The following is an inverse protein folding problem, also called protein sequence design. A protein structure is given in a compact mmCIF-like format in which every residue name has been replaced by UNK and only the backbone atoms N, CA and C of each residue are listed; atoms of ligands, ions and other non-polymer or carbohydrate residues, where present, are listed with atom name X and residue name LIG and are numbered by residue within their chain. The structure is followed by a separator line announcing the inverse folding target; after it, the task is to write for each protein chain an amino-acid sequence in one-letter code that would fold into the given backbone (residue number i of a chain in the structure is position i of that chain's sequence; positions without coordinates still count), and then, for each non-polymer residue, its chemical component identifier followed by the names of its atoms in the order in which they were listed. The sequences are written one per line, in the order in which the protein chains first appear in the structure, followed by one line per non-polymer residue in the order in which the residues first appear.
data_IF_391572416743
#
_entry.id   IF_391572416743
#
_cell.length_a   1.000
_cell.length_b   1.000
_cell.length_c   1.000
_cell.angle_alpha   90.00
_cell.angle_beta   90.00
_cell.angle_gamma   90.00
#
_symmetry.space_group_name_H-M   'P 1'
#
loop_
_entity.id
_entity.type
_entity.pdbx_description
1 polymer ?
#
# COMPACT_ATOMS: atom_id res chain seq x y z
N UNK A 1 21.58 8.58 5.86
CA UNK A 1 20.49 7.92 6.11
C UNK A 1 19.33 7.39 4.70
N UNK A 2 19.16 6.24 4.69
CA UNK A 2 18.66 5.74 3.58
C UNK A 2 17.20 5.82 3.84
N UNK A 3 16.42 6.56 2.82
CA UNK A 3 14.76 7.01 2.80
C UNK A 3 14.20 5.27 2.83
N UNK A 4 13.15 4.95 3.76
CA UNK A 4 12.58 3.19 3.34
C UNK A 4 11.82 3.76 2.44
N UNK A 5 11.61 3.82 1.58
CA UNK A 5 10.87 4.00 0.41
C UNK A 5 9.47 3.39 0.57
N UNK A 6 9.02 2.19 0.75
CA UNK A 6 7.97 1.50 1.51
C UNK A 6 7.53 1.79 2.36
N UNK A 7 8.06 2.46 3.74
CA UNK A 7 7.36 3.06 4.37
C UNK A 7 6.74 4.31 4.12
N UNK A 8 7.30 5.03 3.59
CA UNK A 8 6.90 6.08 3.16
C UNK A 8 5.49 6.00 1.94
N UNK A 9 5.34 5.79 1.08
CA UNK A 9 4.26 4.99 0.87
C UNK A 9 2.94 4.31 1.61
N UNK A 10 3.38 3.65 2.92
CA UNK A 10 2.43 3.12 3.32
C UNK A 10 1.61 4.69 4.15
N UNK A 11 2.23 5.56 4.63
CA UNK A 11 2.29 6.57 5.44
C UNK A 11 1.88 7.21 4.82
N UNK A 12 1.93 7.72 2.83
CA UNK A 12 1.13 8.25 2.55
C UNK A 12 -0.17 7.96 2.44
N UNK A 13 -0.54 6.81 1.93
CA UNK A 13 -1.35 5.74 1.93
C UNK A 13 -2.68 6.30 2.97
N UNK A 14 -2.31 5.77 4.40
CA UNK A 14 -2.29 6.39 5.44
C UNK A 14 -3.08 7.37 5.42
N UNK A 15 -2.06 8.59 5.74
CA UNK A 15 -2.73 10.13 5.06
C UNK A 15 -3.76 10.27 4.49
N UNK A 16 -4.07 9.44 3.28
CA UNK A 16 -4.69 9.67 2.34
C UNK A 16 -6.33 9.28 2.63
N UNK A 17 -6.20 7.98 3.49
CA UNK A 17 -7.26 7.74 3.97
C UNK A 17 -7.62 8.64 5.00
N UNK A 18 -7.34 9.18 6.12
CA UNK A 18 -7.66 9.88 7.00
C UNK A 18 -7.58 11.43 6.16
N UNK A 19 -7.46 11.75 5.40
CA UNK A 19 -8.22 13.04 4.49
C UNK A 19 -9.23 12.59 3.95
N UNK A 20 -10.16 13.67 3.56
CA UNK A 20 -11.30 13.68 2.89
C UNK A 20 -11.37 13.45 1.23
N UNK A 21 -10.48 13.37 0.81
CA UNK A 21 -10.37 13.76 -0.42
C UNK A 21 -9.96 12.29 -1.02
N UNK A 22 -9.32 11.44 -0.42
CA UNK A 22 -9.31 9.90 -0.74
C UNK A 22 -7.82 9.52 -1.74
N UNK A 23 -7.17 10.27 -1.89
CA UNK A 23 -6.50 10.44 -3.07
C UNK A 23 -4.86 10.71 -2.80
N UNK A 24 -4.43 9.69 -3.32
CA UNK A 24 -2.23 9.37 -2.95
C UNK A 24 -1.74 10.29 -4.17
N UNK A 25 -1.12 10.72 -4.08
CA UNK A 25 0.49 11.05 -4.69
C UNK A 25 1.72 10.25 -4.44
N UNK A 26 2.01 8.92 -5.28
CA UNK A 26 3.13 8.70 -4.97
C UNK A 26 3.77 8.66 -5.99
N UNK A 27 5.42 8.57 -6.00
CA UNK A 27 6.67 8.45 -6.84
C UNK A 27 6.97 7.06 -7.44
N UNK A 28 6.65 6.83 -8.46
CA UNK A 28 7.01 5.61 -9.60
C UNK A 28 7.89 4.66 -9.41
N UNK A 29 8.15 3.72 -8.63
CA UNK A 29 9.48 2.58 -8.96
C UNK A 29 8.49 1.65 -9.24
N UNK A 30 9.80 0.06 -9.50
CA UNK A 30 9.00 -1.09 -9.96
C UNK A 30 8.19 -1.45 -8.91
N UNK A 31 8.63 -0.96 -7.85
CA UNK A 31 8.01 -1.80 -6.48
C UNK A 31 6.69 -0.83 -6.05
N UNK A 32 6.84 0.18 -6.25
CA UNK A 32 6.12 0.70 -5.70
C UNK A 32 4.95 0.55 -6.80
N UNK A 33 5.02 0.44 -8.59
CA UNK A 33 3.73 -0.13 -8.85
C UNK A 33 3.16 -1.19 -8.58
N UNK A 34 4.24 -2.40 -8.41
CA UNK A 34 3.88 -3.77 -8.36
C UNK A 34 2.83 -4.02 -6.84
N UNK A 35 3.16 -2.78 -5.62
CA UNK A 35 2.48 -2.98 -4.73
C UNK A 35 1.07 -2.76 -4.98
N UNK A 36 0.72 -0.90 -5.45
CA UNK A 36 -0.24 -0.87 -6.18
C UNK A 36 -0.92 -1.49 -6.92
N UNK A 37 -0.45 -2.22 -7.93
CA UNK A 37 -1.06 -3.57 -8.85
C UNK A 37 -2.02 -4.50 -7.72
N UNK A 38 -1.24 -4.74 -6.50
CA UNK A 38 -1.53 -5.66 -5.84
C UNK A 38 -3.08 -5.37 -5.16
N UNK A 39 -2.87 -4.11 -4.46
CA UNK A 39 -3.69 -3.46 -3.67
C UNK A 39 -5.27 -2.55 -4.43
N UNK A 40 -5.33 -2.76 -5.74
CA UNK A 40 -5.92 -2.17 -7.29
C UNK A 40 -6.38 -3.64 -7.26
N UNK A 41 -5.89 -4.83 -7.44
CA UNK A 41 -6.70 -6.42 -7.45
C UNK A 41 -7.58 -6.79 -6.64
N UNK A 42 -6.51 -6.65 -5.26
CA UNK A 42 -7.60 -6.82 -4.06
C UNK A 42 -8.98 -6.08 -3.56
N UNK A 43 -8.71 -4.70 -4.30
CA UNK A 43 -10.14 -3.83 -3.91
C UNK A 43 -9.50 -2.84 -2.86
N UNK A 44 -8.69 -2.49 -2.79
CA UNK A 44 -8.41 -1.58 -1.47
C UNK A 44 -7.97 -0.26 -2.04
N UNK A 45 -7.67 -0.17 -3.39
CA UNK A 45 -8.00 0.94 -4.26
C UNK A 45 -8.64 0.85 -5.31
N UNK A 46 -9.73 2.05 -5.66
CA UNK A 46 -10.27 1.86 -7.06
C UNK A 46 -9.63 2.34 -8.20
N UNK A 47 -9.08 3.34 -7.99
CA UNK A 47 -8.19 3.81 -9.47
C UNK A 47 -6.48 3.79 -9.40
N UNK A 48 -6.12 3.69 -10.06
CA UNK A 48 -4.32 4.64 -10.53
C UNK A 48 -4.70 5.03 -11.81
N UNK A 49 -3.53 5.96 -11.64
CA UNK A 49 -3.39 6.30 -12.94
C UNK A 49 -1.89 6.55 -12.74
N UNK A 50 -1.43 6.60 -14.09
CA UNK A 50 0.05 7.31 -14.03
C UNK A 50 0.61 8.33 -14.34
N UNK A 51 1.22 9.18 -13.94
CA UNK A 51 1.33 10.79 -14.66
C UNK A 51 2.89 10.92 -14.47
N UNK A 52 3.04 11.50 -15.62
CA UNK A 52 5.01 11.83 -15.73
C UNK A 52 4.71 13.74 -15.80
N UNK A 53 5.60 13.89 -14.41
CA UNK A 53 5.88 15.50 -14.28
C UNK A 53 7.61 15.87 -14.40
N UNK A 54 7.90 16.59 -15.07
CA UNK A 54 9.24 16.88 -15.12
C UNK A 54 10.25 15.91 -15.21
N UNK A 55 10.13 15.08 -15.82
CA UNK A 55 10.71 13.82 -16.12
C UNK A 55 10.46 13.02 -15.43
N UNK A 56 9.87 12.87 -13.72
CA UNK A 56 9.55 12.03 -12.91
C UNK A 56 8.12 11.41 -13.35
N UNK A 57 7.83 10.19 -12.90
CA UNK A 57 6.54 8.95 -12.91
C UNK A 57 6.02 9.11 -11.65
N UNK A 58 4.85 9.73 -11.49
CA UNK A 58 4.09 8.90 -10.15
C UNK A 58 2.60 8.41 -10.18
N UNK A 59 2.45 7.77 -9.47
CA UNK A 59 1.08 6.97 -9.34
C UNK A 59 0.02 7.71 -8.45
N UNK A 60 -1.01 8.21 -9.54
CA UNK A 60 -1.92 8.87 -8.38
C UNK A 60 -3.06 8.08 -8.21
N UNK A 61 -3.10 7.85 -6.87
CA UNK A 61 -4.33 5.89 -6.64
C UNK A 61 -5.50 6.73 -5.83
N UNK A 62 -6.63 6.74 -6.10
CA UNK A 62 -7.76 7.05 -5.50
C UNK A 62 -8.46 5.68 -4.66
N UNK A 63 -8.07 5.65 -3.26
CA UNK A 63 -8.41 4.59 -2.44
C UNK A 63 -9.92 4.81 -2.11
N UNK A 64 -10.04 3.29 -1.92
CA UNK A 64 -11.61 2.84 -1.90
C UNK A 64 -11.95 3.11 -0.97
N UNK A 65 -13.35 4.17 -0.41
CA UNK A 65 -14.06 4.79 0.96
C UNK A 65 -14.89 3.57 0.99
N UNK A 66 -15.08 2.67 1.90
CA UNK A 66 -15.92 2.20 2.15
C UNK A 66 -16.92 2.85 3.65
N UNK A 67 -17.74 3.67 3.39
CA UNK A 67 -18.45 3.95 3.92
C UNK A 67 -19.73 3.48 4.24
N UNK A 68 -19.85 2.58 6.07
CA UNK A 68 -21.31 1.87 6.60
C UNK A 68 -21.65 2.94 7.11
N UNK A 69 -23.01 1.98 7.90
CA UNK A 69 -23.65 3.15 8.91
C UNK A 69 -22.90 2.66 10.47
N UNK A 70 -22.13 2.01 10.76
CA UNK A 70 -20.89 1.81 11.84
C UNK A 70 -20.13 2.84 11.88
N UNK A 71 -19.37 3.49 10.64
CA UNK A 71 -18.27 4.40 10.90
C UNK A 71 -17.60 4.44 9.18
N UNK A 72 -16.33 4.94 9.11
CA UNK A 72 -15.46 4.84 8.22
C UNK A 72 -14.25 3.09 8.20
N UNK A 73 -14.68 2.72 7.27
CA UNK A 73 -13.79 1.66 7.27
C UNK A 73 -12.23 1.70 7.13
N UNK A 74 -11.15 1.97 7.90
CA UNK A 74 -9.99 2.38 7.67
C UNK A 74 -9.06 1.32 6.85
N UNK A 75 -8.22 1.27 6.37
CA UNK A 75 -7.09 0.49 5.87
C UNK A 75 -6.53 0.47 6.77
N UNK A 76 -5.75 -0.74 7.27
CA UNK A 76 -4.89 -1.19 8.16
C UNK A 76 -3.42 -2.05 7.41
N UNK A 77 -2.64 -0.62 7.19
CA UNK A 77 -1.10 -0.71 6.44
C UNK A 77 0.06 -0.86 7.45
N UNK A 78 0.70 -2.05 7.68
CA UNK A 78 1.65 -2.13 8.45
C UNK A 78 2.80 -2.80 7.96
N UNK A 79 4.09 -2.65 7.96
CA UNK A 79 5.32 -3.19 7.28
C UNK A 79 5.79 -4.08 8.48
N UNK A 80 6.08 -5.13 8.31
CA UNK A 80 7.06 -6.11 9.06
C UNK A 80 8.36 -6.04 8.21
N UNK A 81 8.99 -5.95 7.47
CA UNK A 81 10.29 -6.39 7.00
C UNK A 81 11.15 -4.73 7.10
N UNK A 82 11.81 -4.58 7.48
CA UNK A 82 12.84 -3.51 7.64
C UNK A 82 14.20 -3.18 7.10
N UNK A 83 14.60 -2.07 6.68
CA UNK A 83 16.14 -2.02 6.70
C UNK A 83 16.93 -2.77 7.59
N UNK A 84 17.01 -1.96 8.97
CA UNK A 84 17.35 -2.69 10.10
C UNK A 84 17.19 -3.47 10.55
N UNK A 85 16.10 -4.06 9.98
CA UNK A 85 15.65 -5.82 10.41
C UNK A 85 14.96 -6.51 9.75
N UNK A 86 15.36 -7.37 8.38
CA UNK A 86 14.45 -8.01 7.51
C UNK A 86 14.39 -9.22 7.90
N UNK A 87 12.82 -9.60 7.52
CA UNK A 87 11.87 -10.10 8.11
C UNK A 87 12.00 -11.31 6.99
N UNK A 88 12.55 -12.99 6.64
CA UNK A 88 12.05 -13.80 5.76
C UNK A 88 11.37 -14.93 6.61
N UNK A 89 10.22 -15.53 5.70
CA UNK A 89 9.62 -16.33 6.11
C UNK A 89 9.13 -17.33 5.38
N UNK A 90 9.15 -18.88 5.32
CA UNK A 90 9.23 -20.31 5.04
C UNK A 90 7.36 -20.30 4.27
N UNK A 91 7.35 -20.82 3.57
CA UNK A 91 6.00 -20.75 3.20
C UNK A 91 5.05 -21.49 4.19
N UNK A 92 5.57 -22.18 5.20
CA UNK A 92 4.41 -22.70 6.28
C UNK A 92 4.72 -21.87 7.63
N UNK A 93 4.91 -20.94 7.48
CA UNK A 93 5.34 -19.55 8.43
C UNK A 93 4.42 -18.25 7.89
N UNK A 94 3.80 -18.91 6.51
CA UNK A 94 2.78 -17.17 6.24
C UNK A 94 1.51 -16.74 7.13
N UNK A 95 1.54 -15.83 7.50
CA UNK A 95 0.52 -15.78 8.44
C UNK A 95 -0.48 -15.88 7.67
N UNK A 96 -1.82 -15.82 8.04
CA UNK A 96 -3.06 -15.67 8.30
C UNK A 96 -3.69 -14.08 8.34
N UNK A 97 -3.77 -13.01 7.99
CA UNK A 97 -4.03 -11.41 8.38
C UNK A 97 -5.79 -11.46 8.83
N UNK A 98 -6.13 -11.29 9.97
CA UNK A 98 -7.36 -11.40 10.22
C UNK A 98 -8.33 -12.50 10.03
N UNK A 99 -7.69 -13.72 10.22
CA UNK A 99 -8.84 -14.75 10.06
C UNK A 99 -9.21 -15.42 8.59
N UNK A 100 -7.91 -14.41 7.55
CA UNK A 100 -8.16 -14.65 6.15
C UNK A 100 -8.74 -13.59 5.13
N UNK A 101 -9.18 -12.59 5.95
CA UNK A 101 -9.83 -11.46 5.31
C UNK A 101 -9.00 -10.21 5.26
N UNK A 102 -7.41 -10.42 5.21
CA UNK A 102 -6.46 -9.88 4.96
C UNK A 102 -5.54 -10.48 4.27
N UNK A 103 -4.43 -9.28 3.34
CA UNK A 103 -3.29 -9.95 2.78
C UNK A 103 -2.26 -9.53 3.33
N UNK A 104 -1.00 -10.27 2.66
CA UNK A 104 -0.58 -10.19 3.18
C UNK A 104 0.92 -10.12 1.74
N UNK A 105 1.54 -8.85 1.62
CA UNK A 105 2.66 -8.56 0.67
C UNK A 105 3.77 -9.42 0.55
N UNK A 106 4.05 -10.59 0.12
CA UNK A 106 5.62 -10.95 0.26
C UNK A 106 6.56 -11.15 -0.92
N UNK A 107 7.70 -10.44 -0.89
CA UNK A 107 8.28 -10.53 -2.56
C UNK A 107 9.43 -12.19 -2.33
N UNK A 108 9.21 -12.94 -3.49
CA UNK A 108 9.41 -13.88 -3.68
C UNK A 108 10.21 -13.91 -4.65
N UNK A 109 11.66 -14.65 -5.22
CA UNK A 109 12.79 -15.05 -6.39
C UNK A 109 11.55 -15.28 -7.31
#
# INVERSE_FOLDING_TARGET
MGRDSIADIITSIRNADMGKNGTVRIASTNITENIVKILLREGFIENVRKHQEINKYFLVSTLRHRRTRKGIYRTILKRISRPGLRIYSNYQQIPKILGGMGIVILSTS
#
